data_IF_985553948988
#
_entry.id   IF_985553948988
#
_cell.length_a   1.000
_cell.length_b   1.000
_cell.length_c   1.000
_cell.angle_alpha   90.00
_cell.angle_beta   90.00
_cell.angle_gamma   90.00
#
_symmetry.space_group_name_H-M   'P 1'
#
loop_
_entity.id
_entity.type
_entity.pdbx_description
1 polymer ?
#
# COMPACT_ATOMS: atom_id res chain seq x y z
N UNK A 1 53.81 -54.17 6.29
CA UNK A 1 52.34 -54.85 6.52
C UNK A 1 52.36 -53.53 7.76
N UNK A 2 51.29 -53.20 7.81
CA UNK A 2 50.02 -53.45 7.78
C UNK A 2 48.93 -52.82 5.96
N UNK A 3 48.42 -53.16 5.89
CA UNK A 3 47.19 -53.16 4.33
C UNK A 3 45.89 -52.61 5.13
N UNK A 4 45.29 -52.25 4.73
CA UNK A 4 43.54 -52.10 4.20
C UNK A 4 42.84 -51.47 4.20
N UNK A 5 42.10 -50.83 3.14
CA UNK A 5 41.26 -50.66 2.30
C UNK A 5 41.48 -49.27 1.48
N UNK A 6 41.31 -49.13 0.19
CA UNK A 6 40.89 -48.55 -0.93
C UNK A 6 40.79 -49.03 -1.98
N UNK A 7 39.14 -48.93 -2.72
CA UNK A 7 39.27 -48.88 -4.00
C UNK A 7 37.12 -48.55 -3.46
N UNK A 8 36.88 -47.22 -4.65
CA UNK A 8 36.91 -47.99 -5.84
C UNK A 8 36.43 -46.79 -6.37
N UNK A 9 36.54 -47.30 -8.56
CA UNK A 9 36.76 -46.38 -9.18
C UNK A 9 35.17 -45.30 -9.71
N UNK A 10 34.81 -44.34 -10.67
CA UNK A 10 33.85 -44.08 -11.62
C UNK A 10 34.31 -43.56 -12.23
N UNK A 11 34.58 -43.22 -13.78
CA UNK A 11 35.23 -42.78 -14.51
C UNK A 11 33.73 -41.96 -15.61
N UNK A 12 33.93 -40.80 -16.28
CA UNK A 12 32.94 -40.27 -17.16
C UNK A 12 33.26 -38.74 -17.10
N UNK A 13 33.90 -38.71 -18.55
CA UNK A 13 33.29 -37.93 -20.03
C UNK A 13 32.76 -37.17 -19.64
N UNK A 14 33.10 -35.47 -20.33
CA UNK A 14 32.56 -34.66 -20.73
C UNK A 14 31.40 -34.46 -21.53
N UNK A 15 29.82 -33.56 -21.20
CA UNK A 15 29.78 -33.08 -22.64
C UNK A 15 28.71 -31.79 -22.06
N UNK A 16 28.68 -30.66 -22.63
CA UNK A 16 27.74 -29.42 -22.51
C UNK A 16 26.47 -29.78 -22.15
N UNK A 17 26.21 -28.50 -21.09
CA UNK A 17 24.72 -28.40 -21.08
C UNK A 17 25.04 -26.66 -21.40
N UNK A 18 24.69 -26.34 -22.36
CA UNK A 18 24.78 -25.01 -22.56
C UNK A 18 23.71 -24.42 -21.33
N UNK A 19 24.12 -23.71 -20.20
CA UNK A 19 23.22 -22.99 -19.20
C UNK A 19 22.83 -21.73 -20.23
N UNK A 20 21.70 -22.00 -20.74
CA UNK A 20 20.99 -20.68 -21.40
C UNK A 20 20.35 -20.01 -20.16
N UNK A 21 21.36 -18.78 -19.65
CA UNK A 21 20.46 -18.11 -18.45
C UNK A 21 19.27 -17.13 -19.24
N UNK A 22 17.94 -17.85 -19.93
CA UNK A 22 17.07 -17.18 -20.27
C UNK A 22 16.12 -17.22 -19.25
N UNK A 23 16.17 -15.74 -18.46
CA UNK A 23 15.42 -14.85 -18.35
C UNK A 23 15.85 -13.34 -18.14
N UNK A 24 16.34 -12.82 -18.84
CA UNK A 24 15.76 -11.54 -19.05
C UNK A 24 14.17 -11.22 -18.15
N UNK A 25 13.86 -11.86 -17.28
CA UNK A 25 13.08 -11.21 -16.31
C UNK A 25 13.22 -9.65 -16.05
N UNK A 26 12.69 -8.46 -17.50
CA UNK A 26 12.16 -8.11 -17.45
C UNK A 26 10.95 -8.20 -16.31
N UNK A 27 11.60 -7.47 -15.72
CA UNK A 27 10.36 -7.20 -14.10
C UNK A 27 9.41 -6.47 -14.15
N UNK A 28 8.49 -7.45 -15.05
CA UNK A 28 6.97 -6.56 -15.72
C UNK A 28 6.53 -6.78 -14.47
N UNK A 29 6.41 -4.65 -13.95
CA UNK A 29 5.88 -4.86 -12.29
C UNK A 29 4.13 -5.51 -12.43
N UNK A 30 3.77 -6.24 -11.32
CA UNK A 30 2.68 -6.62 -11.04
C UNK A 30 2.09 -5.74 -10.96
N UNK A 31 0.95 -5.29 -11.75
CA UNK A 31 0.19 -3.99 -11.36
C UNK A 31 -0.77 -4.65 -9.96
N UNK A 32 -1.41 -3.82 -9.45
CA UNK A 32 -1.95 -3.67 -7.86
C UNK A 32 -1.59 -4.88 -7.24
N UNK A 33 -0.34 -5.01 -6.91
CA UNK A 33 0.22 -5.12 -5.78
C UNK A 33 0.58 -5.00 -4.69
N UNK A 34 0.55 -5.50 -3.75
CA UNK A 34 0.54 -5.36 -2.34
C UNK A 34 2.10 -4.61 -2.07
N UNK A 35 2.68 -3.52 -1.63
CA UNK A 35 3.64 -3.19 -1.40
C UNK A 35 4.35 -2.42 0.02
N UNK A 36 5.17 -2.35 0.55
CA UNK A 36 5.64 -1.08 1.44
C UNK A 36 6.38 -0.32 1.05
N UNK A 37 6.00 1.62 1.01
CA UNK A 37 6.44 2.32 0.63
C UNK A 37 6.08 3.43 1.74
N UNK A 38 7.21 4.41 1.47
CA UNK A 38 7.67 5.58 1.44
C UNK A 38 7.99 6.57 0.94
N UNK A 39 7.58 8.19 1.54
CA UNK A 39 8.01 9.12 0.92
C UNK A 39 9.18 9.39 0.84
N UNK A 40 9.75 9.60 -0.95
CA UNK A 40 10.81 10.23 -1.01
C UNK A 40 11.41 11.46 -0.61
N UNK A 41 12.71 11.50 0.18
CA UNK A 41 13.38 12.68 0.70
C UNK A 41 14.81 12.80 0.07
N UNK A 42 15.29 13.83 -0.20
CA UNK A 42 16.40 13.92 -1.21
C UNK A 42 17.44 13.58 -0.07
N UNK A 43 17.49 14.24 1.26
CA UNK A 43 18.65 13.92 2.58
C UNK A 43 18.23 12.56 2.94
N UNK A 44 17.44 11.84 2.82
CA UNK A 44 17.00 10.39 3.63
C UNK A 44 17.92 9.88 2.56
N UNK A 45 17.18 9.11 1.19
CA UNK A 45 17.73 8.62 -0.54
C UNK A 45 18.74 8.45 -1.19
N UNK A 46 19.15 9.93 -1.03
CA UNK A 46 19.98 11.06 -2.04
C UNK A 46 19.57 11.30 -2.91
N UNK A 47 19.91 12.36 -3.96
CA UNK A 47 19.51 12.53 -4.60
C UNK A 47 20.32 13.44 -5.73
N UNK A 48 20.65 12.47 -6.89
CA UNK A 48 21.84 12.56 -7.55
C UNK A 48 22.03 13.26 -9.17
N UNK A 49 22.84 13.98 -9.87
CA UNK A 49 22.56 14.01 -11.50
C UNK A 49 21.75 13.47 -12.51
N UNK A 50 21.98 12.20 -11.76
CA UNK A 50 21.69 10.74 -12.62
C UNK A 50 19.93 10.53 -12.33
N UNK A 51 19.48 11.20 -10.91
CA UNK A 51 18.22 10.85 -10.26
C UNK A 51 17.00 11.83 -11.39
N UNK A 52 16.22 11.18 -11.67
CA UNK A 52 14.55 11.93 -11.87
C UNK A 52 14.37 12.49 -11.51
N UNK A 53 14.28 13.98 -11.81
CA UNK A 53 13.65 15.32 -11.05
C UNK A 53 12.32 15.12 -10.78
N UNK A 54 11.11 14.20 -11.01
CA UNK A 54 10.31 13.73 -10.56
C UNK A 54 10.10 12.78 -9.24
N UNK A 55 11.12 12.08 -9.07
CA UNK A 55 11.08 11.30 -7.64
C UNK A 55 10.61 12.05 -6.86
N UNK A 56 10.92 13.70 -6.52
CA UNK A 56 10.37 14.63 -5.27
C UNK A 56 8.80 14.23 -4.72
N UNK A 57 7.73 13.83 -5.72
CA UNK A 57 6.54 13.51 -5.48
C UNK A 57 5.98 12.59 -5.37
N UNK A 58 7.64 11.45 -5.47
CA UNK A 58 6.69 9.97 -5.67
C UNK A 58 7.05 9.14 -4.29
N UNK A 59 6.30 7.93 -3.84
CA UNK A 59 6.74 6.68 -3.15
C UNK A 59 7.80 5.79 -3.28
N UNK A 60 8.73 5.92 -2.89
CA UNK A 60 9.55 4.73 -3.23
C UNK A 60 9.56 3.39 -2.69
N UNK A 61 9.86 2.18 -3.39
CA UNK A 61 9.60 0.82 -2.98
C UNK A 61 10.51 0.84 -2.31
N UNK A 62 9.89 0.07 -0.78
CA UNK A 62 10.51 -0.45 0.53
C UNK A 62 10.75 -1.89 -0.26
N UNK A 63 9.79 -2.38 -0.53
CA UNK A 63 9.33 -3.88 -0.79
C UNK A 63 8.13 -4.57 -0.85
N UNK A 64 7.94 -5.65 -1.12
CA UNK A 64 6.83 -6.58 -1.20
C UNK A 64 6.33 -6.51 0.12
N UNK A 65 4.97 -6.41 0.20
CA UNK A 65 4.25 -6.79 1.71
C UNK A 65 3.67 -8.33 2.17
N UNK A 66 4.24 -8.94 1.00
CA UNK A 66 3.91 -10.82 1.07
C UNK A 66 4.91 -11.27 2.53
N UNK A 67 3.61 -11.08 3.33
CA UNK A 67 3.81 -12.18 5.05
C UNK A 67 3.68 -13.20 5.30
N UNK A 68 4.05 -13.46 3.73
CA UNK A 68 3.67 -15.35 3.72
C UNK A 68 4.66 -16.54 4.65
N UNK A 69 5.71 -15.89 5.32
CA UNK A 69 6.32 -16.79 6.00
C UNK A 69 6.53 -16.50 7.10
N UNK A 70 5.87 -17.05 8.24
CA UNK A 70 5.50 -16.89 9.84
C UNK A 70 7.31 -16.01 10.47
N UNK A 71 8.31 -16.33 10.01
CA UNK A 71 10.06 -16.21 10.51
C UNK A 71 10.01 -14.41 9.89
N UNK A 72 9.44 -14.50 8.49
CA UNK A 72 9.88 -13.21 7.76
C UNK A 72 9.00 -12.10 8.33
N UNK A 73 8.35 -12.13 9.17
CA UNK A 73 6.96 -11.43 9.63
C UNK A 73 7.85 -10.35 11.08
N UNK A 74 8.62 -10.98 11.35
CA UNK A 74 9.52 -10.35 12.61
C UNK A 74 10.56 -9.53 12.14
N UNK A 75 11.24 -10.00 10.63
CA UNK A 75 11.85 -9.37 10.29
C UNK A 75 12.23 -8.02 9.80
N UNK A 76 10.40 -8.79 8.97
CA UNK A 76 10.21 -7.03 8.21
C UNK A 76 9.54 -6.11 9.25
N UNK A 77 8.98 -6.25 10.68
CA UNK A 77 8.51 -5.44 11.49
C UNK A 77 10.22 -4.57 12.26
N UNK A 78 11.03 -5.28 12.57
CA UNK A 78 11.87 -5.09 13.20
C UNK A 78 12.92 -3.53 11.88
N UNK A 79 13.12 -4.45 10.80
CA UNK A 79 13.54 -3.15 9.25
C UNK A 79 12.46 -2.03 9.56
N UNK A 80 11.37 -2.13 9.28
CA UNK A 80 10.45 -1.26 9.85
C UNK A 80 10.97 -0.26 10.89
N UNK A 81 11.00 -0.40 12.00
CA UNK A 81 10.94 -0.22 13.43
C UNK A 81 12.42 0.73 13.16
N UNK A 82 13.92 0.43 12.72
CA UNK A 82 15.26 0.84 11.90
C UNK A 82 14.79 1.78 10.97
N UNK A 83 14.00 1.64 10.06
CA UNK A 83 13.84 2.87 9.08
C UNK A 83 13.12 3.57 9.59
N UNK A 84 11.95 3.69 10.24
CA UNK A 84 11.33 4.85 11.20
C UNK A 84 12.37 5.66 11.92
N UNK A 85 13.44 5.04 12.84
CA UNK A 85 13.89 5.20 13.49
C UNK A 85 15.38 6.50 12.69
N UNK A 86 15.70 5.92 11.71
CA UNK A 86 16.66 6.50 10.65
C UNK A 86 15.67 7.59 10.37
N UNK A 87 14.67 7.98 9.79
CA UNK A 87 13.56 8.79 9.34
C UNK A 87 13.68 9.82 10.40
N UNK A 88 13.43 9.56 11.62
CA UNK A 88 13.56 10.57 12.41
C UNK A 88 14.54 10.98 13.22
N UNK A 89 15.77 10.19 12.73
CA UNK A 89 17.01 10.84 12.91
C UNK A 89 17.78 11.80 12.21
N UNK A 90 16.79 11.62 10.72
CA UNK A 90 17.61 12.45 9.49
C UNK A 90 16.49 13.90 9.75
N UNK A 91 15.48 13.46 10.02
CA UNK A 91 14.73 14.79 10.28
C UNK A 91 14.22 15.63 11.29
N UNK A 92 15.55 15.26 12.49
CA UNK A 92 15.73 16.35 13.38
C UNK A 92 16.61 17.34 12.97
N UNK A 93 17.39 17.11 11.49
CA UNK A 93 18.32 17.56 10.13
C UNK A 93 17.74 18.22 9.62
N UNK A 94 16.87 17.84 8.86
CA UNK A 94 16.40 18.26 7.52
C UNK A 94 14.71 17.75 8.11
N UNK A 95 13.38 19.01 8.50
CA UNK A 95 12.32 18.46 9.21
C UNK A 95 11.69 18.92 7.89
N UNK A 96 12.17 19.37 6.27
CA UNK A 96 10.97 20.02 5.58
C UNK A 96 11.62 19.45 3.96
N UNK A 97 10.43 18.58 3.64
CA UNK A 97 10.69 18.06 2.30
C UNK A 97 10.36 19.13 1.03
N UNK A 98 11.20 19.23 0.06
CA UNK A 98 11.23 20.28 -1.29
C UNK A 98 9.74 20.52 -1.63
N UNK A 99 8.78 19.07 -2.35
CA UNK A 99 7.32 19.09 -2.67
C UNK A 99 6.30 18.88 -1.68
N UNK A 100 6.87 18.21 -0.43
CA UNK A 100 5.48 17.78 0.51
C UNK A 100 5.50 18.91 1.16
N UNK A 101 4.09 19.71 1.64
CA UNK A 101 4.01 20.92 2.37
C UNK A 101 4.09 20.31 3.83
N UNK A 102 3.09 19.01 3.81
CA UNK A 102 2.92 18.40 5.02
C UNK A 102 3.72 17.31 5.48
N UNK A 103 4.82 17.21 4.68
CA UNK A 103 5.95 16.04 5.01
C UNK A 103 5.70 15.73 6.81
N UNK A 104 6.05 16.76 7.51
CA UNK A 104 6.29 16.40 8.80
C UNK A 104 4.99 15.61 9.60
N UNK A 105 4.40 16.15 9.26
CA UNK A 105 2.97 15.44 9.74
C UNK A 105 2.71 14.01 8.99
N UNK A 106 3.12 13.95 7.92
CA UNK A 106 2.81 12.70 7.47
C UNK A 106 3.77 11.76 7.99
N UNK A 107 5.02 11.55 8.14
CA UNK A 107 5.83 10.75 9.03
C UNK A 107 6.08 10.32 10.20
N UNK A 108 5.21 11.60 11.22
CA UNK A 108 5.14 11.40 12.71
C UNK A 108 4.09 10.31 13.02
N UNK A 109 2.88 10.13 11.91
CA UNK A 109 2.44 8.92 12.33
C UNK A 109 2.43 7.62 12.71
N UNK A 110 2.27 6.74 13.16
CA UNK A 110 2.03 5.73 13.69
C UNK A 110 2.33 4.63 12.61
N UNK A 111 1.24 4.92 11.91
CA UNK A 111 0.57 4.15 10.44
C UNK A 111 1.64 4.80 9.29
N UNK A 112 2.92 5.36 9.30
CA UNK A 112 3.21 5.78 8.41
C UNK A 112 3.92 4.87 7.16
N UNK A 113 4.44 3.85 7.50
CA UNK A 113 4.67 2.29 6.82
C UNK A 113 3.60 1.60 7.09
N UNK A 114 3.14 1.59 5.93
CA UNK A 114 1.74 0.90 5.67
C UNK A 114 2.02 -0.16 4.31
N UNK A 115 1.49 -1.63 4.43
CA UNK A 115 1.02 -1.71 3.19
C UNK A 115 -0.46 -1.10 2.08
N UNK A 116 0.33 -0.77 1.21
CA UNK A 116 -0.79 -0.28 0.37
C UNK A 116 -0.43 -0.95 -1.35
N UNK A 117 -1.70 -0.65 -1.82
CA UNK A 117 -2.03 -1.10 -3.61
C UNK A 117 -1.47 -0.53 -4.16
N UNK A 118 -0.32 -0.80 -5.20
CA UNK A 118 0.43 0.25 -6.28
C UNK A 118 0.56 -0.80 -7.10
N UNK A 119 0.73 0.23 -8.28
CA UNK A 119 1.39 0.06 -9.81
C UNK A 119 3.06 0.37 -9.22
N UNK A 120 3.68 -0.51 -9.56
CA UNK A 120 5.18 0.24 -9.51
C UNK A 120 5.94 0.34 -10.96
N UNK A 121 6.59 1.35 -11.13
CA UNK A 121 7.61 1.45 -12.15
C UNK A 121 8.87 1.80 -11.81
N UNK A 122 9.58 2.00 -12.93
CA UNK A 122 11.19 2.42 -12.97
C UNK A 122 10.94 3.66 -13.44
N UNK A 123 11.96 4.59 -13.21
CA UNK A 123 12.21 5.89 -13.11
C UNK A 123 13.55 5.60 -14.11
N UNK A 124 13.80 7.31 -14.80
CA UNK A 124 15.03 6.86 -15.58
C UNK A 124 16.33 7.35 -14.77
N UNK A 125 16.51 7.58 -13.31
CA UNK A 125 17.50 7.71 -12.66
C UNK A 125 17.57 6.03 -11.57
N UNK A 126 17.02 5.20 -12.44
CA UNK A 126 17.05 3.85 -11.73
C UNK A 126 16.23 3.62 -9.98
N UNK A 127 15.02 4.77 -9.93
CA UNK A 127 14.54 5.25 -8.81
C UNK A 127 13.46 4.16 -9.11
N UNK A 128 12.91 2.87 -8.49
CA UNK A 128 12.06 1.86 -8.15
C UNK A 128 10.63 2.90 -7.05
N UNK A 129 9.47 3.55 -8.15
CA UNK A 129 8.44 4.16 -7.35
C UNK A 129 7.13 3.63 -7.36
N UNK A 130 6.52 3.73 -6.28
CA UNK A 130 5.13 3.10 -6.71
C UNK A 130 3.89 4.22 -6.97
N UNK A 131 3.31 3.72 -7.71
CA UNK A 131 1.93 5.06 -8.26
C UNK A 131 0.69 4.25 -7.09
N UNK A 132 0.14 4.76 -6.00
CA UNK A 132 -1.05 4.42 -4.89
C UNK A 132 -2.29 4.20 -5.71
N UNK A 133 -2.95 2.98 -5.92
CA UNK A 133 -3.97 3.11 -6.76
C UNK A 133 -5.20 2.82 -5.16
N UNK A 134 -4.81 2.68 -3.91
CA UNK A 134 -6.31 3.07 -2.93
C UNK A 134 -6.85 4.18 -3.17
N UNK A 135 -6.14 5.29 -3.51
CA UNK A 135 -7.03 6.45 -3.38
C UNK A 135 -8.48 6.39 -4.37
N UNK A 136 -8.24 6.16 -4.96
CA UNK A 136 -10.08 5.42 -5.45
C UNK A 136 -10.83 4.40 -4.39
N UNK A 137 -9.95 3.58 -4.26
CA UNK A 137 -10.89 2.58 -2.97
C UNK A 137 -11.67 3.69 -2.09
N UNK A 138 -11.05 4.63 -1.30
CA UNK A 138 -10.68 5.35 -0.40
C UNK A 138 -12.10 6.19 -0.19
N UNK A 139 -12.07 6.96 -1.99
CA UNK A 139 -13.17 7.57 -2.19
C UNK A 139 -14.61 6.59 -2.35
N UNK A 140 -14.50 5.91 -2.60
CA UNK A 140 -15.98 4.77 -2.59
C UNK A 140 -16.06 4.30 -0.95
N UNK A 141 -14.94 4.09 -0.10
CA UNK A 141 -14.92 3.79 0.49
C UNK A 141 -15.94 4.86 1.48
N UNK A 142 -15.40 6.10 1.48
CA UNK A 142 -16.19 7.15 1.92
C UNK A 142 -17.50 7.50 1.79
N UNK A 143 -17.46 7.67 0.36
CA UNK A 143 -18.91 7.38 0.44
C UNK A 143 -19.77 6.66 0.91
N UNK A 144 -19.45 5.30 0.89
CA UNK A 144 -20.55 4.14 0.93
C UNK A 144 -20.61 4.33 2.85
N UNK A 145 -19.31 4.75 3.53
CA UNK A 145 -19.77 4.79 4.69
C UNK A 145 -20.48 6.20 5.23
N UNK A 146 -20.81 7.27 4.65
CA UNK A 146 -21.58 7.82 4.18
C UNK A 146 -23.23 7.80 4.40
N UNK A 147 -23.45 7.13 3.35
CA UNK A 147 -24.66 6.36 3.15
C UNK A 147 -25.03 5.50 4.05
N UNK A 148 -24.04 4.64 4.49
CA UNK A 148 -24.41 3.23 5.38
C UNK A 148 -24.60 4.04 6.69
N UNK A 149 -24.05 5.30 7.34
CA UNK A 149 -24.53 6.27 8.53
C UNK A 149 -25.58 6.55 8.15
N UNK A 150 -26.38 7.21 7.18
CA UNK A 150 -27.67 8.03 7.02
C UNK A 150 -28.51 6.66 7.19
N UNK A 151 -28.61 5.88 6.33
CA UNK A 151 -28.94 4.72 6.73
C UNK A 151 -29.26 3.93 7.83
N UNK A 152 -28.52 3.99 8.80
CA UNK A 152 -28.68 3.67 10.42
C UNK A 152 -29.94 4.82 11.03
N UNK A 153 -29.16 6.00 10.58
CA UNK A 153 -29.66 7.09 11.16
C UNK A 153 -31.34 7.13 11.13
N UNK A 154 -31.69 6.70 9.64
CA UNK A 154 -32.96 6.43 9.60
C UNK A 154 -33.87 5.15 9.80
N UNK A 155 -32.95 4.21 9.82
CA UNK A 155 -33.68 3.06 10.72
C UNK A 155 -34.33 3.14 12.32
N UNK A 156 -32.62 4.22 12.76
CA UNK A 156 -32.87 4.74 14.17
C UNK A 156 -34.63 5.67 14.44
N UNK A 157 -34.46 6.27 13.22
CA UNK A 157 -35.93 7.18 13.47
C UNK A 157 -37.24 6.64 12.99
N UNK A 158 -36.96 5.77 12.35
CA UNK A 158 -38.45 4.56 11.63
C UNK A 158 -38.86 3.98 12.82
N UNK A 159 -37.81 3.21 14.40
CA UNK A 159 -37.97 2.75 15.41
C UNK A 159 -38.62 3.41 16.28
N UNK A 160 -38.67 4.76 16.22
CA UNK A 160 -39.04 5.73 17.23
C UNK A 160 -40.83 5.37 17.03
N UNK A 161 -41.54 5.83 18.28
CA UNK A 161 -42.80 5.03 18.62
C UNK A 161 -44.06 6.36 17.68
N UNK A 162 -43.46 7.34 17.45
CA UNK A 162 -43.46 8.91 16.86
C UNK A 162 -43.82 8.41 15.76
N UNK A 163 -42.69 7.64 14.78
CA UNK A 163 -42.52 7.29 13.12
C UNK A 163 -43.60 5.80 12.75
N UNK A 164 -43.29 4.88 14.24
CA UNK A 164 -44.19 3.93 13.56
C UNK A 164 -45.79 4.56 13.87
N UNK A 165 -46.57 5.02 14.79
CA UNK A 165 -47.58 5.42 14.96
C UNK A 165 -48.09 6.27 13.71
N UNK A 166 -46.97 7.51 13.35
CA UNK A 166 -47.47 7.76 11.57
C UNK A 166 -47.51 6.65 10.64
N UNK A 167 -46.85 6.00 10.37
CA UNK A 167 -46.97 5.06 9.51
C UNK A 167 -48.37 3.99 9.77
N UNK A 168 -48.51 4.18 10.83
CA UNK A 168 -50.11 3.24 10.96
C UNK A 168 -51.39 4.10 10.30
N UNK A 169 -51.22 5.37 11.06
CA UNK A 169 -52.49 6.32 10.69
C UNK A 169 -51.99 6.72 8.74
N UNK A 170 -50.73 6.75 8.46
CA UNK A 170 -51.34 7.39 7.25
C UNK A 170 -50.59 6.63 6.17
N UNK A 171 -50.00 5.07 5.94
CA UNK A 171 -49.46 4.16 5.56
C UNK A 171 -48.44 4.11 5.07
N UNK A 172 -47.31 5.63 5.46
CA UNK A 172 -46.33 5.90 5.06
C UNK A 172 -45.24 6.47 6.02
N UNK A 173 -44.03 6.56 5.45
CA UNK A 173 -43.27 7.17 7.08
C UNK A 173 -43.40 8.66 6.88
N UNK A 174 -42.61 9.19 8.22
CA UNK A 174 -42.85 10.83 8.03
C UNK A 174 -41.73 10.97 6.80
N UNK A 175 -41.88 12.38 6.43
CA UNK A 175 -40.80 12.69 5.65
C UNK A 175 -39.37 12.88 5.42
N UNK A 176 -39.25 12.89 7.12
CA UNK A 176 -37.63 13.31 7.58
C UNK A 176 -37.02 11.33 7.17
N UNK A 177 -37.50 10.31 7.20
CA UNK A 177 -37.36 9.35 7.32
C UNK A 177 -37.88 8.13 6.01
N UNK A 178 -38.94 9.02 5.23
CA UNK A 178 -39.68 8.35 4.27
C UNK A 178 -38.19 7.57 3.08
N UNK A 179 -37.44 8.17 2.80
CA UNK A 179 -36.60 8.18 2.12
C UNK A 179 -35.34 7.37 2.35
N UNK A 180 -35.10 6.37 2.05
CA UNK A 180 -33.72 5.48 1.78
C UNK A 180 -32.58 5.68 0.67
N UNK A 181 -31.68 6.31 1.44
CA UNK A 181 -30.48 6.24 0.47
C UNK A 181 -29.94 5.05 -0.47
N UNK A 182 -29.82 4.91 -1.50
CA UNK A 182 -29.29 3.94 -2.21
C UNK A 182 -27.49 4.45 -2.69
N UNK A 183 -26.98 3.15 -3.01
CA UNK A 183 -25.89 3.42 -3.71
C UNK A 183 -25.31 4.07 -5.07
N UNK A 184 -26.52 4.34 -5.87
CA UNK A 184 -26.87 4.76 -7.00
C UNK A 184 -26.81 6.39 -6.68
N UNK A 185 -25.84 6.80 -7.75
CA UNK A 185 -25.54 8.08 -7.48
C UNK A 185 -24.70 8.82 -6.37
N UNK A 186 -24.24 7.83 -5.52
CA UNK A 186 -23.22 8.01 -4.94
C UNK A 186 -21.80 9.09 -4.34
N UNK A 187 -21.45 8.98 -5.73
CA UNK A 187 -20.38 9.52 -6.55
C UNK A 187 -20.83 10.75 -7.60
N UNK A 188 -22.00 10.93 -7.44
CA UNK A 188 -22.68 12.29 -8.23
C UNK A 188 -21.95 13.76 -7.69
N UNK A 189 -21.58 13.92 -6.21
CA UNK A 189 -20.87 14.94 -5.86
C UNK A 189 -19.39 15.15 -6.67
N UNK A 190 -18.62 14.09 -6.81
CA UNK A 190 -17.38 14.21 -7.30
C UNK A 190 -17.36 14.99 -8.77
N UNK A 191 -16.98 16.47 -8.69
CA UNK A 191 -16.67 17.21 -9.17
C UNK A 191 -15.46 16.56 -10.00
N UNK A 192 -15.17 16.64 -11.36
CA UNK A 192 -14.59 15.85 -12.44
C UNK A 192 -13.50 17.33 -12.26
#
# INVERSE_FOLDING_TARGET
>A
MPDFYRSSYIDNSETDSDLTVDSEEEDSFRKNTLILCEIFHPSLHGFTRESDKTVLGHFLVIGPADLTHENTSVSVFSAVQNMLSNIRCVMERYPDHPQIRNYKKLILRDDYIRPEIAECILLKGDEKVAILKTVWLRIVQRAWKKIFQERCRIRSQRMTIYSIGWRQIHGTWPKTCAYMPTIHGMLSGLKQ
#
